data_IF_265794950128
#
_entry.id   IF_265794950128
#
_cell.length_a   1.000
_cell.length_b   1.000
_cell.length_c   1.000
_cell.angle_alpha   90.00
_cell.angle_beta   90.00
_cell.angle_gamma   90.00
#
_symmetry.space_group_name_H-M   'P 1'
#
loop_
_entity.id
_entity.type
_entity.pdbx_description
1 polymer ?
#
# COMPACT_ATOMS: atom_id res chain seq x y z
N UNK A 1 0.09 12.32 0.01
CA UNK A 1 1.63 12.54 -0.33
C UNK A 1 1.99 14.07 -0.14
N UNK A 2 3.31 13.78 -0.08
CA UNK A 2 4.11 15.10 1.25
C UNK A 2 3.98 16.38 0.03
N UNK A 3 3.72 17.93 0.90
CA UNK A 3 3.50 18.40 -0.40
C UNK A 3 4.58 19.71 -0.34
N UNK A 4 5.74 19.00 0.01
CA UNK A 4 7.03 19.73 -0.45
C UNK A 4 7.85 18.81 -1.48
N UNK A 5 7.32 18.82 -2.63
CA UNK A 5 8.09 18.50 -3.72
C UNK A 5 7.74 19.26 -4.60
N UNK A 6 8.30 19.91 -5.27
CA UNK A 6 8.17 20.71 -6.12
C UNK A 6 7.38 20.09 -7.71
N UNK A 7 8.38 18.87 -7.53
CA UNK A 7 7.21 18.24 -8.76
C UNK A 7 7.68 17.11 -8.69
N UNK A 8 6.87 15.80 -8.98
CA UNK A 8 6.39 14.27 -8.53
C UNK A 8 6.15 13.30 -9.87
N UNK A 9 6.79 12.27 -9.89
CA UNK A 9 6.66 11.40 -11.23
C UNK A 9 6.31 9.86 -10.67
N UNK A 10 5.56 9.56 -10.25
CA UNK A 10 4.75 8.09 -9.64
C UNK A 10 4.94 7.46 -11.26
N UNK A 11 5.95 5.79 -10.61
CA UNK A 11 5.68 5.10 -12.00
C UNK A 11 5.33 4.01 -11.37
N UNK A 12 4.40 3.39 -11.53
CA UNK A 12 3.64 1.77 -11.45
C UNK A 12 3.36 1.29 -12.80
N UNK A 13 4.17 0.18 -12.36
CA UNK A 13 3.90 -1.52 -13.17
C UNK A 13 2.54 -1.80 -13.28
N UNK A 14 2.01 -1.77 -12.17
CA UNK A 14 0.63 -2.27 -12.14
C UNK A 14 -0.58 -1.55 -10.78
N UNK A 15 -1.57 -0.86 -11.57
CA UNK A 15 -2.55 -0.77 -10.82
C UNK A 15 -2.87 -0.96 -9.26
N UNK A 16 -2.40 -0.80 -8.08
CA UNK A 16 -3.07 -1.18 -6.98
C UNK A 16 -4.28 -1.00 -6.42
N UNK A 17 -4.86 -1.56 -6.60
CA UNK A 17 -6.36 -1.36 -5.77
C UNK A 17 -6.61 -0.97 -4.21
N UNK A 18 -6.10 0.22 -4.02
CA UNK A 18 -5.99 0.59 -2.53
C UNK A 18 -7.53 0.66 -2.35
N UNK A 19 -8.46 0.36 -0.92
CA UNK A 19 -9.39 0.81 -0.57
C UNK A 19 -8.77 1.96 0.65
N UNK A 20 -8.69 2.88 -0.09
CA UNK A 20 -8.74 4.09 0.64
C UNK A 20 -9.68 4.92 1.60
N UNK A 21 -9.36 4.85 2.58
CA UNK A 21 -10.76 5.56 3.47
C UNK A 21 -10.27 7.01 3.12
N UNK A 22 -11.46 7.60 2.62
CA UNK A 22 -11.66 8.97 2.29
C UNK A 22 -11.51 10.19 4.01
N UNK A 23 -10.74 10.50 3.90
CA UNK A 23 -10.52 11.28 5.11
C UNK A 23 -11.54 12.32 5.34
N UNK A 24 -12.62 12.44 4.39
CA UNK A 24 -14.00 12.78 4.74
C UNK A 24 -15.80 12.42 4.86
N UNK A 25 -14.95 11.00 5.42
CA UNK A 25 -16.25 10.23 5.13
C UNK A 25 -16.46 8.85 6.80
N UNK A 26 -15.12 9.17 7.38
CA UNK A 26 -15.64 8.47 8.56
C UNK A 26 -14.64 9.42 9.78
N UNK A 27 -15.39 10.28 10.97
CA UNK A 27 -14.29 10.72 11.90
C UNK A 27 -12.74 9.73 11.52
N UNK A 28 -12.09 10.26 11.81
CA UNK A 28 -10.56 9.45 12.34
C UNK A 28 -10.41 9.71 13.63
N UNK A 29 -10.57 8.25 13.92
CA UNK A 29 -11.13 7.68 15.53
C UNK A 29 -10.05 8.70 16.34
N UNK A 30 -10.53 9.54 17.13
CA UNK A 30 -9.57 10.86 18.07
C UNK A 30 -9.50 9.60 19.19
N UNK A 31 -8.58 9.25 19.23
CA UNK A 31 -8.48 8.42 20.86
C UNK A 31 -8.21 10.01 21.68
N UNK A 32 -9.21 10.05 22.60
CA UNK A 32 -9.16 11.08 23.54
C UNK A 32 -8.19 10.79 24.64
N UNK A 33 -7.63 11.93 25.59
CA UNK A 33 -6.93 11.62 26.75
C UNK A 33 -7.63 10.76 27.77
N UNK A 34 -8.85 10.59 27.86
CA UNK A 34 -9.52 9.40 28.91
C UNK A 34 -9.28 8.35 28.24
N UNK A 35 -9.56 8.29 27.04
CA UNK A 35 -9.68 6.66 26.20
C UNK A 35 -8.71 5.98 26.06
N UNK A 36 -6.80 7.07 25.71
CA UNK A 36 -5.73 6.29 26.35
C UNK A 36 -5.61 6.23 27.67
N UNK A 37 -5.78 6.79 28.69
CA UNK A 37 -5.56 6.38 30.06
C UNK A 37 -6.47 4.74 30.25
N UNK A 38 -7.62 4.67 29.57
CA UNK A 38 -8.94 3.40 29.91
C UNK A 38 -7.98 2.54 29.52
N UNK A 39 -7.24 2.29 28.20
CA UNK A 39 -6.35 1.29 27.51
C UNK A 39 -5.20 1.13 27.98
N UNK A 40 -4.25 2.59 29.26
CA UNK A 40 -3.06 2.31 29.41
C UNK A 40 -3.90 1.31 31.10
N UNK A 41 -4.78 2.04 31.93
CA UNK A 41 -5.11 1.14 32.81
C UNK A 41 -5.72 -0.11 32.87
N UNK A 42 -6.74 -0.61 31.66
CA UNK A 42 -7.24 -1.79 31.02
C UNK A 42 -6.70 -2.38 30.31
N UNK A 43 -5.85 -3.69 30.47
CA UNK A 43 -5.27 -4.03 28.84
C UNK A 43 -6.80 -4.75 28.43
N UNK A 44 -7.94 -5.60 29.24
CA UNK A 44 -8.92 -6.14 28.78
C UNK A 44 -9.54 -5.37 26.93
N UNK A 45 -9.74 -3.80 27.78
CA UNK A 45 -10.66 -3.47 27.43
C UNK A 45 -9.37 -2.83 25.87
N UNK A 46 -8.43 -2.88 25.73
CA UNK A 46 -7.48 -2.64 24.68
C UNK A 46 -8.04 -3.98 23.66
N UNK A 47 -7.71 -5.19 24.13
CA UNK A 47 -7.84 -6.55 23.80
C UNK A 47 -8.79 -6.68 22.93
N UNK A 48 -10.11 -5.74 23.82
CA UNK A 48 -11.39 -6.07 22.80
C UNK A 48 -11.56 -5.16 21.72
N UNK A 49 -10.95 -3.73 22.24
CA UNK A 49 -10.89 -2.88 21.28
C UNK A 49 -10.22 -3.18 19.33
N UNK A 50 -9.39 -3.68 20.25
CA UNK A 50 -8.55 -4.15 19.35
C UNK A 50 -9.09 -5.38 18.24
N UNK A 51 -9.92 -6.53 18.90
CA UNK A 51 -10.32 -7.64 17.96
C UNK A 51 -11.88 -7.29 17.57
N UNK A 52 -12.21 -6.34 18.18
CA UNK A 52 -13.22 -5.88 17.19
C UNK A 52 -13.30 -5.11 15.92
N UNK A 53 -11.80 -3.94 15.85
CA UNK A 53 -10.96 -3.71 14.48
C UNK A 53 -10.76 -5.23 13.65
N UNK A 54 -10.10 -5.58 13.95
CA UNK A 54 -9.92 -7.07 13.31
C UNK A 54 -11.10 -8.11 12.73
N UNK A 55 -12.31 -7.66 13.50
CA UNK A 55 -13.34 -8.99 13.47
C UNK A 55 -14.04 -8.24 12.29
N UNK A 56 -13.73 -6.52 12.24
CA UNK A 56 -14.66 -5.52 11.07
C UNK A 56 -13.31 -5.73 9.75
N UNK A 57 -12.17 -5.71 10.09
CA UNK A 57 -11.48 -5.66 8.61
C UNK A 57 -11.44 -7.37 8.13
N UNK A 58 -11.49 -8.27 9.14
CA UNK A 58 -11.54 -9.69 8.38
C UNK A 58 -12.85 -10.40 8.18
N UNK A 59 -13.73 -9.47 8.57
CA UNK A 59 -15.51 -9.28 7.87
C UNK A 59 -15.31 -9.13 6.31
N UNK A 60 -14.69 -8.69 6.09
CA UNK A 60 -14.67 -7.96 4.39
C UNK A 60 -13.52 -8.70 3.71
N UNK A 61 -12.71 -9.59 4.22
CA UNK A 61 -11.93 -10.50 3.47
C UNK A 61 -12.58 -11.48 2.78
N UNK A 62 -13.28 -11.94 3.06
CA UNK A 62 -14.20 -12.66 1.77
C UNK A 62 -14.24 -11.84 0.53
N UNK A 63 -14.25 -10.98 0.00
CA UNK A 63 -14.21 -9.90 -0.90
C UNK A 63 -12.87 -10.81 -1.73
N UNK A 64 -12.13 -10.69 -1.24
CA UNK A 64 -10.98 -11.06 -1.69
C UNK A 64 -10.00 -12.29 -2.32
N UNK A 65 -11.00 -13.51 -1.57
CA UNK A 65 -10.80 -15.24 -1.71
C UNK A 65 -11.29 -15.52 -2.83
N UNK A 66 -10.47 -16.41 -3.74
CA UNK A 66 -10.82 -16.41 -5.58
C UNK A 66 -12.26 -17.39 -4.71
N UNK A 67 -12.88 -17.40 -6.62
CA UNK A 67 -13.94 -18.42 -6.57
C UNK A 67 -15.12 -17.73 -5.78
N UNK A 68 -15.78 -17.25 -5.06
CA UNK A 68 -16.93 -16.72 -4.67
C UNK A 68 -17.28 -15.74 -5.53
N UNK A 69 -18.79 -15.89 -5.38
CA UNK A 69 -19.96 -15.11 -5.85
C UNK A 69 -19.45 -13.71 -5.64
N UNK A 70 -19.17 -12.94 -4.67
CA UNK A 70 -18.82 -11.82 -3.94
C UNK A 70 -17.57 -11.29 -4.49
N UNK A 71 -16.34 -12.29 -5.25
CA UNK A 71 -15.17 -11.51 -5.69
C UNK A 71 -15.45 -11.23 -7.04
N UNK A 72 -16.72 -12.30 -8.30
CA UNK A 72 -16.71 -11.78 -9.84
C UNK A 72 -17.51 -10.30 -9.81
N UNK A 73 -17.93 -9.41 -8.72
CA UNK A 73 -18.31 -8.44 -8.98
C UNK A 73 -17.01 -7.28 -7.90
N UNK A 74 -16.45 -7.78 -7.02
CA UNK A 74 -15.65 -6.73 -6.62
C UNK A 74 -14.67 -5.71 -7.33
N UNK A 75 -13.65 -6.26 -8.35
CA UNK A 75 -13.00 -5.62 -9.06
C UNK A 75 -13.89 -4.80 -9.87
N UNK A 76 -15.00 -4.68 -10.26
CA UNK A 76 -16.03 -4.11 -11.20
C UNK A 76 -16.31 -2.56 -9.99
N UNK A 77 -17.36 -3.24 -9.08
CA UNK A 77 -17.39 -2.39 -7.60
C UNK A 77 -16.28 -1.62 -7.37
N UNK A 78 -14.87 -2.20 -7.04
CA UNK A 78 -13.44 -1.41 -6.56
C UNK A 78 -13.20 -0.32 -7.98
N UNK A 79 -13.29 -0.84 -8.90
CA UNK A 79 -12.76 0.01 -10.04
C UNK A 79 -13.94 0.89 -10.34
N UNK A 80 -15.66 0.92 -10.40
CA UNK A 80 -16.02 2.24 -10.18
C UNK A 80 -16.13 3.19 -9.09
N UNK A 81 -15.91 2.59 -8.24
CA UNK A 81 -15.72 3.30 -6.84
C UNK A 81 -13.93 4.28 -6.45
N UNK A 82 -13.21 3.43 -7.12
CA UNK A 82 -12.00 3.90 -7.69
C UNK A 82 -12.05 5.07 -8.75
N UNK A 83 -12.98 5.19 -9.77
CA UNK A 83 -13.09 5.95 -10.53
C UNK A 83 -13.97 7.01 -9.97
N UNK A 84 -14.71 6.70 -9.14
CA UNK A 84 -15.69 8.11 -8.32
C UNK A 84 -14.99 8.64 -7.36
N UNK A 85 -13.86 7.78 -6.82
CA UNK A 85 -13.26 8.24 -5.90
C UNK A 85 -11.88 9.30 -6.51
N UNK A 86 -11.43 9.11 -7.34
CA UNK A 86 -10.76 9.66 -8.33
C UNK A 86 -11.28 11.17 -8.84
N UNK A 87 -12.32 11.25 -8.00
CA UNK A 87 -12.45 12.78 -7.97
C UNK A 87 -11.83 13.91 -7.05
N UNK A 88 -11.34 13.10 -6.28
CA UNK A 88 -10.45 14.17 -4.95
C UNK A 88 -8.62 14.44 -6.59
N UNK A 89 -9.44 15.63 -6.49
CA UNK A 89 -8.41 16.14 -7.71
C UNK A 89 -7.34 16.47 -7.28
N UNK A 90 -7.13 16.42 -5.96
CA UNK A 90 -5.66 17.01 -5.48
C UNK A 90 -4.20 16.14 -5.16
N UNK A 91 -4.43 15.26 -5.97
CA UNK A 91 -2.91 14.10 -5.96
C UNK A 91 -2.07 13.72 -7.19
N UNK A 92 -3.26 13.73 -8.43
CA UNK A 92 -2.62 12.96 -9.32
C UNK A 92 -3.24 14.33 -11.19
N UNK A 93 -4.00 15.12 -10.58
CA UNK A 93 -4.40 16.30 -11.38
C UNK A 93 -3.15 17.56 -11.07
N UNK A 94 -2.63 17.71 -9.74
CA UNK A 94 -1.79 18.71 -9.79
C UNK A 94 -1.03 18.90 -11.29
N UNK A 95 -0.59 20.26 -11.57
CA UNK A 95 0.29 20.12 -12.85
C UNK A 95 1.45 20.12 -12.32
N UNK A 96 1.86 19.68 -11.34
CA UNK A 96 3.32 19.29 -10.93
C UNK A 96 3.76 18.05 -10.64
N UNK A 97 2.49 17.33 -11.12
CA UNK A 97 2.55 15.72 -11.14
C UNK A 97 2.32 14.85 -11.87
N UNK A 98 3.30 13.99 -12.64
CA UNK A 98 3.32 13.22 -13.88
C UNK A 98 3.34 11.90 -14.18
N UNK A 99 2.28 11.24 -14.46
CA UNK A 99 1.94 9.49 -14.05
C UNK A 99 2.57 8.70 -15.36
N UNK A 100 3.73 7.94 -14.78
CA UNK A 100 3.75 7.00 -16.15
C UNK A 100 3.46 5.85 -15.70
N UNK A 101 3.38 5.38 -16.60
CA UNK A 101 2.50 3.62 -17.02
C UNK A 101 3.16 2.41 -17.80
N UNK A 102 4.52 2.51 -17.84
CA UNK A 102 5.54 2.44 -18.43
C UNK A 102 6.70 1.92 -17.44
N UNK A 103 7.16 0.90 -17.93
CA UNK A 103 8.57 0.12 -16.46
C UNK A 103 9.75 1.14 -16.64
N UNK A 104 10.29 1.37 -15.33
CA UNK A 104 11.71 1.86 -15.34
C UNK A 104 12.44 0.79 -16.19
N UNK A 105 13.93 1.26 -17.27
CA UNK A 105 14.30 0.53 -18.14
C UNK A 105 15.48 0.86 -16.92
N UNK A 106 16.31 2.05 -16.79
CA UNK A 106 17.52 2.48 -15.73
C UNK A 106 17.47 3.73 -15.22
N UNK A 107 18.52 4.12 -13.95
CA UNK A 107 18.83 4.87 -13.56
C UNK A 107 19.75 6.12 -14.35
N UNK A 108 20.04 7.23 -14.18
CA UNK A 108 21.11 8.06 -15.31
C UNK A 108 21.92 8.93 -13.82
N UNK A 109 22.62 9.48 -13.95
CA UNK A 109 22.93 10.51 -13.27
C UNK A 109 22.35 11.61 -12.90
N UNK A 110 21.31 12.08 -13.61
CA UNK A 110 20.42 12.78 -13.51
C UNK A 110 19.00 12.53 -13.29
N UNK A 111 18.66 11.67 -13.47
CA UNK A 111 17.69 11.00 -13.61
C UNK A 111 17.24 9.27 -13.77
N UNK A 112 15.54 9.24 -14.83
CA UNK A 112 15.43 7.85 -14.77
C UNK A 112 15.15 8.04 -15.88
N UNK A 113 15.36 7.10 -16.48
CA UNK A 113 15.24 6.45 -18.39
C UNK A 113 13.56 5.23 -18.32
N UNK A 114 12.50 5.67 -18.48
CA UNK A 114 11.55 4.38 -18.76
C UNK A 114 11.62 3.79 -19.82
N UNK A 115 11.01 3.08 -20.07
CA UNK A 115 10.70 1.73 -21.27
C UNK A 115 10.29 2.12 -22.46
N UNK A 116 9.65 3.77 -22.37
CA UNK A 116 9.60 4.54 -24.00
C UNK A 116 10.82 5.38 -24.34
N UNK A 117 11.84 4.80 -23.64
CA UNK A 117 13.51 5.95 -23.94
C UNK A 117 13.41 6.98 -23.33
N UNK A 118 12.57 7.45 -23.09
CA UNK A 118 12.72 9.29 -22.67
C UNK A 118 13.18 9.03 -20.62
N UNK A 119 13.71 10.17 -20.84
CA UNK A 119 14.79 10.14 -19.59
C UNK A 119 14.46 11.49 -18.61
N UNK A 120 13.56 11.68 -17.52
CA UNK A 120 12.92 12.25 -16.63
C UNK A 120 14.39 12.65 -15.58
N UNK A 121 14.50 13.66 -15.64
CA UNK A 121 14.98 14.45 -14.48
C UNK A 121 14.57 14.58 -13.17
N UNK A 122 15.33 13.82 -12.25
CA UNK A 122 15.09 13.91 -11.02
C UNK A 122 15.78 13.99 -10.02
N UNK A 123 15.89 15.10 -9.08
CA UNK A 123 16.77 15.23 -7.71
C UNK A 123 16.73 14.10 -6.63
N UNK A 124 15.48 13.31 -6.72
CA UNK A 124 15.22 12.36 -5.61
C UNK A 124 14.39 11.37 -6.30
N UNK A 125 14.93 9.94 -6.23
CA UNK A 125 14.17 8.75 -6.32
C UNK A 125 13.54 7.88 -4.87
N UNK A 126 12.53 7.79 -5.06
CA UNK A 126 11.53 7.33 -3.75
C UNK A 126 11.76 5.96 -4.64
N UNK A 127 12.02 4.73 -4.02
CA UNK A 127 11.64 3.16 -3.98
C UNK A 127 10.15 2.49 -3.53
N UNK A 128 9.46 2.40 -3.66
CA UNK A 128 8.45 2.28 -2.84
C UNK A 128 8.13 0.38 -3.19
N UNK A 129 9.02 -0.37 -3.58
CA UNK A 129 9.33 -1.29 -4.14
C UNK A 129 8.16 -2.30 -3.26
N UNK A 130 8.01 -1.61 -2.17
CA UNK A 130 7.51 -2.78 -0.75
C UNK A 130 8.93 -3.98 -0.07
N UNK A 131 9.23 -4.95 0.49
CA UNK A 131 9.29 -5.58 1.13
C UNK A 131 10.03 -6.98 0.67
N UNK A 132 11.14 -7.31 0.30
CA UNK A 132 11.66 -8.73 0.24
C UNK A 132 11.43 -9.71 1.12
N UNK A 133 10.12 -9.97 1.52
CA UNK A 133 10.01 -10.95 2.70
C UNK A 133 10.20 -12.65 2.51
N UNK A 134 11.83 -13.19 1.95
CA UNK A 134 11.83 -14.69 1.81
C UNK A 134 11.27 -15.04 3.04
N UNK A 135 10.76 -16.39 3.37
CA UNK A 135 10.50 -17.03 4.35
C UNK A 135 11.56 -18.01 4.53
N UNK A 136 12.91 -17.54 4.08
CA UNK A 136 13.98 -17.87 3.68
C UNK A 136 15.00 -17.22 5.12
N UNK A 137 15.68 -18.08 5.82
CA UNK A 137 16.68 -17.06 6.74
C UNK A 137 18.14 -16.17 5.81
N UNK A 138 17.98 -15.75 6.17
CA UNK A 138 19.21 -14.46 5.27
C UNK A 138 20.66 -14.99 5.86
N UNK A 139 21.11 -15.78 7.55
CA UNK A 139 22.01 -17.03 7.26
C UNK A 139 21.87 -18.66 7.21
N UNK A 140 22.70 -18.91 7.13
CA UNK A 140 22.53 -20.46 6.50
C UNK A 140 22.51 -21.46 7.50
N UNK A 141 20.98 -21.57 7.70
CA UNK A 141 20.80 -23.32 8.52
C UNK A 141 20.41 -24.35 7.74
N UNK A 142 21.76 -25.49 8.62
CA UNK A 142 21.38 -26.70 7.98
C UNK A 142 20.43 -27.26 9.23
N UNK A 143 19.87 -28.46 8.55
CA UNK A 143 18.69 -29.52 8.73
C UNK A 143 19.47 -30.45 8.61
N UNK A 144 18.61 -31.41 9.54
CA UNK A 144 18.94 -33.04 9.89
C UNK A 144 19.75 -33.49 8.60
N UNK A 145 20.65 -34.27 8.26
CA UNK A 145 20.94 -34.44 7.00
C UNK A 145 21.90 -34.15 5.78
N UNK A 146 22.62 -32.52 6.37
CA UNK A 146 22.83 -31.92 5.92
C UNK A 146 22.39 -30.60 4.99
N UNK A 147 20.81 -30.63 5.01
CA UNK A 147 20.19 -29.94 3.92
C UNK A 147 19.72 -28.33 4.38
N UNK A 148 20.52 -27.62 3.16
CA UNK A 148 19.79 -26.08 3.60
C UNK A 148 18.54 -25.61 3.40
N UNK A 149 18.54 -25.58 4.09
CA UNK A 149 16.97 -24.54 4.13
C UNK A 149 16.62 -23.33 3.37
N UNK A 150 17.71 -22.72 2.73
CA UNK A 150 17.85 -21.91 1.73
C UNK A 150 17.10 -22.28 0.53
N UNK A 151 17.80 -23.63 -0.14
CA UNK A 151 17.22 -24.08 -1.21
C UNK A 151 15.61 -24.51 -1.79
N UNK A 152 14.95 -24.34 -0.52
CA UNK A 152 13.65 -25.34 -1.09
C UNK A 152 12.75 -23.55 -1.57
#
# INVERSE_FOLDING_TARGET
>A
MQPHANTSTPSSGHPSGSVYRPATQAPKQEYTPEYREEFRRNPSALIAHAKAIEAEANGTWGIFLPGLPRTKGASGYFGKRMADMIKDEQAIQLANVSVHSTHVARCTEDGVVDGDGLERNVDTIVSATGFDNPYRLHFRVVGKGGVDLRVK
#
